data_IF_844550168614
#
_entry.id   IF_844550168614
#
_cell.length_a   1.000
_cell.length_b   1.000
_cell.length_c   1.000
_cell.angle_alpha   90.00
_cell.angle_beta   90.00
_cell.angle_gamma   90.00
#
_symmetry.space_group_name_H-M   'P 1'
#
loop_
_entity.id
_entity.type
_entity.pdbx_description
1 polymer ?
#
# COMPACT_ATOMS: atom_id res chain seq x y z
N UNK A 1 -11.24 -3.83 -22.14
CA UNK A 1 -10.77 -4.35 -20.46
C UNK A 1 -10.42 -2.86 -19.53
N UNK A 2 -9.48 -2.69 -18.95
CA UNK A 2 -8.75 -1.71 -18.90
C UNK A 2 -8.17 -0.48 -19.30
N UNK A 3 -8.03 -0.60 -20.74
CA UNK A 3 -7.75 0.56 -21.78
C UNK A 3 -6.30 0.72 -21.89
N UNK A 4 -5.62 -0.52 -21.39
CA UNK A 4 -3.98 -0.18 -21.13
C UNK A 4 -3.70 -1.29 -22.20
N UNK A 5 -2.60 -0.83 -22.96
CA UNK A 5 -1.87 -1.57 -23.75
C UNK A 5 -0.82 -1.92 -23.77
N UNK A 6 0.24 -1.29 -22.95
CA UNK A 6 1.81 -0.91 -22.10
C UNK A 6 2.29 -2.44 -21.93
N UNK A 7 3.23 -2.96 -22.25
CA UNK A 7 3.63 -4.81 -21.75
C UNK A 7 3.83 -3.95 -20.04
N UNK A 8 4.64 -2.84 -20.13
CA UNK A 8 5.08 -2.80 -18.46
C UNK A 8 4.02 -2.80 -17.57
N UNK A 9 3.06 -1.97 -18.02
CA UNK A 9 1.49 -1.85 -17.03
C UNK A 9 0.80 -3.46 -17.30
N UNK A 10 0.99 -4.85 -17.96
CA UNK A 10 0.39 -5.78 -17.98
C UNK A 10 1.47 -6.66 -17.11
N UNK A 11 2.85 -6.41 -16.85
CA UNK A 11 3.84 -6.97 -16.15
C UNK A 11 3.25 -6.47 -14.55
N UNK A 12 2.88 -5.18 -14.35
CA UNK A 12 2.75 -4.53 -12.93
C UNK A 12 1.14 -5.10 -12.43
N UNK A 13 0.38 -5.40 -13.48
CA UNK A 13 -1.25 -6.16 -13.40
C UNK A 13 -0.52 -7.36 -12.89
N UNK A 14 0.17 -8.39 -13.45
CA UNK A 14 0.31 -9.50 -13.55
C UNK A 14 1.27 -9.84 -11.30
N UNK A 15 1.91 -8.71 -11.39
CA UNK A 15 2.63 -8.74 -10.12
C UNK A 15 1.54 -8.24 -9.06
N UNK A 16 0.75 -6.96 -8.72
CA UNK A 16 -0.25 -6.60 -8.34
C UNK A 16 -0.94 -8.01 -7.54
N UNK A 17 -1.66 -8.77 -8.80
CA UNK A 17 -2.98 -9.46 -8.58
C UNK A 17 -2.12 -10.83 -7.74
N UNK A 18 -1.17 -11.19 -8.12
CA UNK A 18 -0.60 -12.14 -7.41
C UNK A 18 -0.14 -12.33 -6.18
N UNK A 19 0.31 -10.76 -5.80
CA UNK A 19 1.01 -10.45 -4.37
C UNK A 19 -0.03 -9.87 -3.28
N UNK A 20 -1.53 -9.85 -3.84
CA UNK A 20 -2.58 -9.34 -3.12
C UNK A 20 -3.71 -10.47 -3.11
N UNK A 21 -3.36 -11.74 -3.70
CA UNK A 21 -4.43 -12.93 -3.67
C UNK A 21 -4.93 -13.32 -2.82
N UNK A 22 -4.10 -13.44 -1.48
CA UNK A 22 -4.64 -13.83 -0.07
C UNK A 22 -3.17 -13.60 0.84
N UNK A 23 -4.24 -13.50 1.93
CA UNK A 23 -3.71 -12.65 3.46
C UNK A 23 -4.04 -13.42 4.47
N UNK A 24 -4.04 -15.14 4.53
CA UNK A 24 -4.82 -15.33 5.67
C UNK A 24 -6.17 -15.33 5.79
N UNK A 25 -6.67 -16.02 6.59
CA UNK A 25 -8.77 -16.12 6.94
C UNK A 25 -9.05 -15.09 7.98
N UNK A 26 -8.12 -14.08 8.83
CA UNK A 26 -8.21 -13.20 9.76
C UNK A 26 -8.85 -11.90 9.44
N UNK A 27 -8.28 -11.25 8.06
CA UNK A 27 -8.99 -10.19 7.90
C UNK A 27 -10.07 -10.55 7.36
N UNK A 28 -11.07 -8.98 7.08
CA UNK A 28 -12.34 -8.86 7.57
C UNK A 28 -12.99 -9.32 5.89
N UNK A 29 -12.16 -9.43 4.79
CA UNK A 29 -13.00 -10.04 3.43
C UNK A 29 -12.85 -11.07 3.45
N UNK A 30 -11.63 -11.75 3.22
CA UNK A 30 -11.16 -13.36 3.87
C UNK A 30 -11.92 -14.19 4.63
N UNK A 31 -12.27 -13.77 6.01
CA UNK A 31 -12.95 -14.06 6.77
C UNK A 31 -14.86 -14.09 6.45
N UNK A 32 -14.97 -12.93 5.93
CA UNK A 32 -16.56 -12.64 5.54
C UNK A 32 -16.64 -13.69 4.50
N UNK A 33 -16.08 -14.57 3.19
CA UNK A 33 -16.34 -14.92 2.82
C UNK A 33 -16.38 -16.25 3.08
N UNK A 34 -15.32 -16.83 3.59
CA UNK A 34 -15.77 -17.96 4.68
C UNK A 34 -16.95 -17.53 5.31
N UNK A 35 -17.24 -17.14 5.86
CA UNK A 35 -18.34 -16.78 6.88
C UNK A 35 -20.07 -17.44 6.06
N UNK A 36 -20.39 -16.66 5.54
CA UNK A 36 -21.07 -16.64 3.90
C UNK A 36 -21.23 -18.04 3.48
N UNK A 37 -19.95 -18.23 2.99
CA UNK A 37 -19.82 -19.89 2.40
C UNK A 37 -20.08 -20.67 3.50
N UNK A 38 -19.83 -20.99 4.63
CA UNK A 38 -20.27 -21.72 6.08
C UNK A 38 -21.96 -22.14 5.53
N UNK A 39 -22.50 -21.25 5.80
CA UNK A 39 -23.95 -21.90 5.59
C UNK A 39 -24.52 -22.19 3.94
N UNK A 40 -23.31 -22.85 3.25
CA UNK A 40 -23.84 -23.27 1.81
C UNK A 40 -24.44 -22.34 1.26
N UNK A 41 -23.96 -20.97 0.92
CA UNK A 41 -24.24 -19.82 0.20
C UNK A 41 -23.17 -19.88 -0.95
N UNK A 42 -23.30 -19.86 -2.51
CA UNK A 42 -22.83 -20.18 -3.23
C UNK A 42 -21.36 -19.19 -3.29
N UNK A 43 -20.65 -19.33 -4.22
CA UNK A 43 -19.45 -18.15 -4.22
C UNK A 43 -19.66 -16.73 -4.81
N UNK A 44 -20.76 -16.33 -5.23
CA UNK A 44 -21.01 -15.00 -6.09
C UNK A 44 -21.87 -14.84 -4.66
N UNK A 45 -22.83 -15.35 -4.02
CA UNK A 45 -23.18 -14.06 -2.54
C UNK A 45 -21.82 -14.63 -1.70
N UNK A 46 -21.04 -15.16 -1.78
CA UNK A 46 -19.90 -15.20 -0.59
C UNK A 46 -18.70 -13.90 -1.08
N UNK A 47 -18.66 -14.00 -2.17
CA UNK A 47 -17.50 -12.67 -2.40
C UNK A 47 -18.25 -11.60 -2.69
N UNK A 48 -19.70 -11.01 -2.89
CA UNK A 48 -19.99 -10.66 -2.99
C UNK A 48 -20.19 -9.48 -1.49
N UNK A 49 -20.56 -10.89 -0.32
CA UNK A 49 -20.47 -9.75 1.04
C UNK A 49 -18.96 -9.46 1.46
N UNK A 50 -18.12 -10.80 0.51
CA UNK A 50 -16.36 -10.26 1.28
C UNK A 50 -16.03 -8.73 0.54
N UNK A 51 -16.76 -8.06 -0.64
CA UNK A 51 -16.01 -7.21 -1.11
C UNK A 51 -17.03 -5.56 -0.14
N UNK A 52 -17.99 -6.16 0.13
CA UNK A 52 -18.65 -5.44 1.18
C UNK A 52 -17.80 -5.13 2.71
N UNK A 53 -17.16 -6.33 3.04
CA UNK A 53 -15.61 -6.20 4.20
C UNK A 53 -15.05 -5.05 3.58
N UNK A 54 -14.38 -5.64 2.22
CA UNK A 54 -13.38 -4.54 1.32
C UNK A 54 -13.72 -3.27 1.68
N UNK A 55 -14.55 -3.06 1.23
CA UNK A 55 -15.04 -1.55 1.50
C UNK A 55 -14.61 -1.06 2.41
N UNK A 56 -15.04 -1.63 3.84
CA UNK A 56 -14.91 -1.20 5.06
C UNK A 56 -13.76 -0.06 5.14
N UNK A 57 -13.64 1.29 5.65
CA UNK A 57 -12.40 2.13 5.70
C UNK A 57 -11.28 1.27 6.41
N UNK A 58 -11.16 0.45 7.61
CA UNK A 58 -10.39 -0.24 8.08
C UNK A 58 -9.67 -1.75 7.48
N UNK A 59 -9.88 -1.91 6.26
CA UNK A 59 -9.32 -2.91 5.22
C UNK A 59 -8.87 -2.16 4.23
N UNK A 60 -9.92 -2.24 3.12
CA UNK A 60 -9.61 -1.42 1.73
C UNK A 60 -8.80 -0.50 1.54
N UNK A 61 -8.50 0.83 2.38
CA UNK A 61 -8.14 1.85 1.81
C UNK A 61 -6.48 2.81 2.50
N UNK A 62 -5.92 1.66 2.90
CA UNK A 62 -4.44 1.68 3.12
C UNK A 62 -3.57 2.08 1.85
N UNK A 63 -3.49 1.81 0.46
CA UNK A 63 -3.60 2.10 -0.29
C UNK A 63 -3.96 3.64 -1.04
N UNK A 64 -4.92 4.29 -0.83
CA UNK A 64 -5.53 5.41 -1.28
C UNK A 64 -4.48 6.33 0.03
N UNK A 65 -4.86 6.26 1.14
CA UNK A 65 -4.59 6.92 2.06
C UNK A 65 -3.07 7.20 2.13
N UNK A 66 -1.73 5.95 1.62
CA UNK A 66 -0.81 6.20 1.46
C UNK A 66 -0.48 7.26 -0.22
N UNK A 67 -1.08 7.04 -1.45
CA UNK A 67 -1.15 7.74 -2.23
C UNK A 67 -1.56 9.15 -1.69
N UNK A 68 -2.34 9.52 -1.03
CA UNK A 68 -3.18 11.15 -0.61
C UNK A 68 -1.86 11.58 0.62
N UNK A 69 -1.60 10.52 1.25
CA UNK A 69 -0.50 11.40 1.81
C UNK A 69 0.71 11.93 1.39
N UNK A 70 1.46 10.78 0.47
CA UNK A 70 2.61 10.99 -0.18
C UNK A 70 1.77 12.28 -1.39
N UNK A 71 0.95 12.32 -1.92
CA UNK A 71 0.86 13.72 -2.74
C UNK A 71 0.96 15.03 -1.92
N UNK A 72 0.29 15.00 -0.93
CA UNK A 72 0.03 16.10 0.38
C UNK A 72 1.81 16.78 0.22
N UNK A 73 2.34 14.73 0.66
CA UNK A 73 4.13 15.98 1.38
C UNK A 73 5.07 16.40 0.14
N UNK A 74 4.65 15.79 -1.39
CA UNK A 74 5.20 16.25 -2.58
C UNK A 74 4.84 17.97 -2.75
N UNK A 75 3.36 17.94 -2.52
CA UNK A 75 2.88 19.42 -2.31
C UNK A 75 3.79 20.29 -1.52
N UNK A 76 3.80 19.93 -0.53
CA UNK A 76 4.53 20.82 0.81
C UNK A 76 5.74 20.78 0.98
N UNK A 77 7.31 19.78 -0.29
CA UNK A 77 7.81 20.15 0.54
C UNK A 77 8.82 20.30 -0.79
N UNK A 78 7.48 20.49 -2.30
CA UNK A 78 8.07 20.88 -4.19
C UNK A 78 9.50 19.34 -4.26
N UNK A 79 9.26 19.78 -5.23
CA UNK A 79 10.42 18.51 -6.36
C UNK A 79 11.39 18.42 -5.58
N UNK A 80 11.88 19.68 -5.41
CA UNK A 80 13.30 19.62 -5.10
C UNK A 80 13.82 19.74 -3.58
N UNK A 81 13.09 18.88 -2.97
CA UNK A 81 13.54 18.44 -1.67
C UNK A 81 14.93 17.58 -1.11
N UNK A 82 15.42 18.02 -0.08
CA UNK A 82 16.65 16.98 0.28
C UNK A 82 16.19 16.44 1.41
N UNK A 83 17.17 15.10 1.69
CA UNK A 83 16.64 14.34 2.22
C UNK A 83 16.80 14.76 3.93
N UNK A 84 17.49 15.56 3.99
CA UNK A 84 17.05 16.47 5.71
C UNK A 84 15.77 16.87 5.60
N UNK A 85 15.67 18.09 4.73
CA UNK A 85 13.92 18.47 5.00
C UNK A 85 12.78 17.35 4.83
N UNK A 86 12.96 16.65 3.99
CA UNK A 86 11.80 15.30 3.95
C UNK A 86 12.33 14.64 5.69
N UNK A 87 13.04 14.15 5.90
CA UNK A 87 13.50 14.04 7.50
C UNK A 87 13.00 14.24 8.43
N UNK A 88 13.15 16.03 8.75
CA UNK A 88 12.89 17.15 9.90
C UNK A 88 11.24 17.38 9.19
N UNK A 89 10.41 17.06 8.42
CA UNK A 89 8.84 17.02 8.07
C UNK A 89 8.29 15.68 8.31
N UNK A 90 9.08 14.51 8.34
CA UNK A 90 8.80 13.13 9.04
C UNK A 90 8.71 13.46 10.39
N UNK A 91 9.53 13.25 11.03
CA UNK A 91 10.26 13.84 12.35
C UNK A 91 8.72 14.62 13.33
N UNK A 92 8.52 15.56 12.54
CA UNK A 92 7.59 16.75 13.22
C UNK A 92 5.93 16.40 13.35
N UNK A 93 6.32 15.47 11.97
CA UNK A 93 4.68 14.46 11.97
C UNK A 93 4.35 13.96 12.81
N UNK A 94 5.39 12.63 12.98
CA UNK A 94 5.78 11.97 14.38
C UNK A 94 4.56 12.96 15.69
N UNK A 95 6.10 13.53 15.66
CA UNK A 95 6.08 14.38 17.22
C UNK A 95 4.40 14.90 17.48
N UNK A 96 3.87 15.39 16.19
CA UNK A 96 2.13 15.82 16.37
C UNK A 96 1.38 14.71 16.72
N UNK A 97 1.85 13.84 17.10
CA UNK A 97 1.24 12.41 17.08
C UNK A 97 0.13 11.99 15.93
N UNK A 98 0.87 12.35 15.13
CA UNK A 98 0.32 11.73 13.77
C UNK A 98 0.89 10.62 13.48
N UNK A 99 0.92 9.74 12.00
CA UNK A 99 1.37 8.19 11.80
C UNK A 99 1.91 8.68 10.74
N UNK A 100 2.91 7.87 9.72
CA UNK A 100 3.18 7.83 8.76
C UNK A 100 2.73 6.60 8.05
N UNK A 101 1.38 6.50 6.92
CA UNK A 101 0.64 5.75 6.48
C UNK A 101 1.61 4.48 5.55
N UNK A 102 1.08 3.54 6.03
CA UNK A 102 2.22 2.70 5.40
C UNK A 102 3.25 1.97 6.34
N UNK A 103 3.25 2.12 7.15
CA UNK A 103 4.20 2.61 8.31
C UNK A 103 4.26 1.77 9.51
N UNK A 104 4.64 0.92 10.76
CA UNK A 104 3.94 0.77 12.12
C UNK A 104 3.52 -1.14 11.20
N UNK A 105 3.91 -1.91 11.75
CA UNK A 105 3.30 -2.94 11.57
C UNK A 105 3.84 -3.97 12.94
N UNK A 106 2.63 -4.21 13.65
CA UNK A 106 2.59 -4.64 15.12
C UNK A 106 3.43 -6.46 15.23
N UNK A 107 3.41 -6.95 13.66
CA UNK A 107 3.91 -8.20 14.12
C UNK A 107 5.23 -8.80 12.88
N UNK A 108 5.31 -7.93 11.34
CA UNK A 108 6.44 -7.92 10.94
C UNK A 108 7.44 -6.89 11.68
N UNK A 109 8.46 -7.91 11.76
CA UNK A 109 10.11 -7.13 12.22
C UNK A 109 10.60 -6.97 10.93
N UNK A 110 10.23 -7.18 9.84
CA UNK A 110 10.88 -6.68 8.83
C UNK A 110 9.81 -5.72 7.52
N UNK A 111 11.10 -5.45 6.89
CA UNK A 111 10.23 -5.04 5.52
C UNK A 111 9.12 -5.81 5.15
N UNK A 112 7.94 -5.50 4.30
CA UNK A 112 6.75 -6.58 3.72
C UNK A 112 7.71 -7.21 2.66
N UNK A 113 7.75 -8.48 2.15
CA UNK A 113 8.09 -8.98 0.92
C UNK A 113 7.54 -8.37 -0.50
N UNK A 114 6.12 -8.34 -0.12
CA UNK A 114 5.26 -7.92 -1.06
C UNK A 114 5.61 -6.27 -1.32
N UNK A 115 6.19 -5.17 -0.46
CA UNK A 115 6.77 -4.11 -0.45
C UNK A 115 8.32 -4.27 -1.37
N UNK A 116 9.27 -4.93 -0.99
CA UNK A 116 10.39 -5.14 -1.69
C UNK A 116 10.00 -5.67 -3.28
N UNK A 117 9.00 -6.53 -4.05
CA UNK A 117 9.10 -7.28 -4.93
C UNK A 117 8.41 -5.83 -6.02
N UNK A 118 7.66 -5.01 -5.47
CA UNK A 118 7.23 -4.04 -5.98
C UNK A 118 8.24 -2.29 -6.06
N UNK A 119 9.10 -2.39 -4.48
CA UNK A 119 10.21 -1.42 -5.25
C UNK A 119 11.13 -2.29 -6.08
N UNK A 120 11.42 -3.22 -6.39
CA UNK A 120 12.28 -3.85 -7.47
C UNK A 120 12.02 -3.53 -8.91
N UNK A 121 10.70 -3.88 -9.00
CA UNK A 121 9.64 -3.65 -10.16
C UNK A 121 9.92 -2.17 -10.52
N UNK A 122 9.66 -1.20 -9.61
CA UNK A 122 9.79 0.10 -9.67
C UNK A 122 11.06 0.69 -9.76
N UNK A 123 12.47 0.22 -9.45
CA UNK A 123 14.11 0.35 -9.90
C UNK A 123 14.11 -0.01 -11.16
N UNK A 124 13.47 -0.93 -11.61
CA UNK A 124 13.07 -1.50 -13.30
C UNK A 124 12.93 -0.51 -14.15
N UNK A 125 11.64 0.09 -13.59
CA UNK A 125 10.49 0.34 -15.21
C UNK A 125 10.32 1.72 -14.78
N UNK A 126 10.74 2.41 -13.41
CA UNK A 126 10.54 3.73 -13.60
C UNK A 126 11.04 4.52 -12.30
N UNK A 127 12.42 3.98 -12.23
CA UNK A 127 13.53 4.82 -11.63
C UNK A 127 13.74 6.19 -10.99
N UNK A 128 13.25 6.64 -12.43
CA UNK A 128 13.32 8.27 -12.19
C UNK A 128 11.75 9.08 -11.75
N UNK A 129 10.85 8.42 -11.57
CA UNK A 129 9.60 8.82 -11.46
C UNK A 129 9.95 9.67 -9.98
N UNK A 130 9.34 10.96 -9.68
CA UNK A 130 9.23 11.89 -8.72
C UNK A 130 8.63 11.21 -7.98
N UNK A 131 7.01 10.54 -8.14
CA UNK A 131 6.74 9.99 -6.76
C UNK A 131 6.72 8.40 -6.16
N UNK A 132 8.32 7.84 -7.75
CA UNK A 132 8.90 6.73 -6.46
C UNK A 132 9.91 7.47 -6.19
N UNK A 133 10.58 8.13 -5.97
CA UNK A 133 11.76 8.83 -5.40
C UNK A 133 11.33 9.55 -4.15
N UNK A 134 10.26 9.84 -4.12
CA UNK A 134 9.66 10.27 -3.04
C UNK A 134 9.48 8.86 -1.74
N UNK A 135 8.33 8.35 -2.24
CA UNK A 135 8.56 6.85 -1.64
C UNK A 135 9.93 5.97 -1.10
N UNK A 136 10.87 5.93 -1.86
CA UNK A 136 12.15 5.53 -1.62
C UNK A 136 12.90 6.47 -0.19
N UNK A 137 13.08 7.78 -0.50
CA UNK A 137 13.68 8.89 0.62
C UNK A 137 12.57 8.93 1.74
N UNK A 138 11.37 8.51 1.76
CA UNK A 138 10.45 8.38 2.83
C UNK A 138 10.93 7.07 3.70
N UNK A 139 11.02 5.94 2.69
CA UNK A 139 11.27 4.78 3.25
C UNK A 139 12.78 4.29 4.18
N UNK A 140 13.82 5.51 3.31
CA UNK A 140 15.12 5.34 4.60
C UNK A 140 15.10 6.52 5.18
N UNK A 141 14.13 7.81 5.55
CA UNK A 141 14.28 8.38 6.35
C UNK A 141 13.08 8.28 7.42
N UNK A 142 12.30 7.42 7.71
CA UNK A 142 10.78 7.07 8.20
C UNK A 142 11.61 6.00 9.11
N UNK A 143 11.48 6.56 10.64
CA UNK A 143 12.45 5.09 11.76
C UNK A 143 11.86 4.01 11.94
N UNK A 144 12.41 3.01 11.99
CA UNK A 144 12.00 1.38 11.85
C UNK A 144 11.53 1.09 13.41
N UNK A 145 11.05 2.00 14.11
CA UNK A 145 10.45 1.59 14.91
C UNK A 145 9.04 2.54 15.73
N UNK A 146 8.27 2.95 14.37
CA UNK A 146 7.07 3.41 14.13
C UNK A 146 6.63 2.30 14.12
#
# INVERSE_FOLDING_TARGET
MLGYDNPVFVELMRLYLVIHSDHEGGNVSAHTSHLVGSALSDPYLSFSAALAGLAGPLHGLANQEVLVFLTKLMGEVGPNYTEKELRDWIWNHLKSGQVVPGYGHAVLRKTDPRYTCQQEFALKHLPNDEMFKLVQTVFKVTPASC
#
